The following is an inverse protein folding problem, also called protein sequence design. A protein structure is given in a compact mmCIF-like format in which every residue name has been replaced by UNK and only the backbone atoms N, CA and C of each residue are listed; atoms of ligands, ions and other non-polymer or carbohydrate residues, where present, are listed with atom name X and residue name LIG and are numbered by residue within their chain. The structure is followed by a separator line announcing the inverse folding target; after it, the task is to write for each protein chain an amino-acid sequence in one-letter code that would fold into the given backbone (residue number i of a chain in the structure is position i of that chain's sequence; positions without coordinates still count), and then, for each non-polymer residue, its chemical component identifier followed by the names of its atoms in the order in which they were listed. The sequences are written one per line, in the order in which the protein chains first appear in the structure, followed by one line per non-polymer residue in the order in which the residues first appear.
data_IF_163064239029
#
_entry.id   IF_163064239029
#
_cell.length_a   1.000
_cell.length_b   1.000
_cell.length_c   1.000
_cell.angle_alpha   90.00
_cell.angle_beta   90.00
_cell.angle_gamma   90.00
#
_symmetry.space_group_name_H-M   'P 1'
#
loop_
_entity.id
_entity.type
_entity.pdbx_description
1 polymer ?
#
# COMPACT_ATOMS: atom_id res chain seq x y z
N UNK A 1 -6.01 36.44 -17.95
CA UNK A 1 -6.49 35.82 -16.33
C UNK A 1 -6.78 34.47 -16.55
N UNK A 2 -6.24 33.82 -16.15
CA UNK A 2 -6.87 32.25 -16.61
C UNK A 2 -8.01 31.76 -15.22
N UNK A 3 -8.76 30.71 -16.17
CA UNK A 3 -9.63 30.07 -15.62
C UNK A 3 -9.01 29.41 -14.29
N UNK A 4 -8.19 29.11 -13.85
CA UNK A 4 -8.04 28.29 -12.33
C UNK A 4 -8.02 29.39 -11.65
N UNK A 5 -8.61 30.52 -11.25
CA UNK A 5 -8.57 31.39 -10.41
C UNK A 5 -10.05 31.45 -10.04
N UNK A 6 -10.63 30.54 -10.48
CA UNK A 6 -11.99 31.10 -10.21
C UNK A 6 -12.67 29.80 -9.53
N UNK A 7 -12.52 28.65 -9.60
CA UNK A 7 -12.84 27.58 -9.38
C UNK A 7 -12.69 27.15 -8.10
N UNK A 8 -11.83 27.98 -7.27
CA UNK A 8 -11.46 28.03 -5.46
C UNK A 8 -12.37 28.05 -4.49
N UNK A 9 -13.43 29.06 -5.37
CA UNK A 9 -14.41 29.20 -4.58
C UNK A 9 -16.04 28.98 -4.83
N UNK A 10 -16.39 28.10 -6.22
CA UNK A 10 -17.19 27.79 -6.62
C UNK A 10 -17.58 26.04 -6.74
N UNK A 11 -17.13 25.41 -5.40
CA UNK A 11 -17.35 24.07 -5.21
C UNK A 11 -18.44 23.64 -4.04
N UNK A 12 -19.85 24.03 -4.40
CA UNK A 12 -21.18 24.44 -3.75
C UNK A 12 -21.31 22.79 -3.01
N UNK A 13 -22.85 23.09 -2.21
CA UNK A 13 -22.66 22.12 -0.98
C UNK A 13 -23.30 20.92 -1.91
N UNK A 14 -23.97 21.35 -3.15
CA UNK A 14 -24.85 19.93 -4.34
C UNK A 14 -23.39 19.52 -5.14
N UNK A 15 -22.35 20.08 -5.36
CA UNK A 15 -21.09 19.43 -5.61
C UNK A 15 -20.25 18.64 -4.82
N UNK A 16 -20.29 18.70 -3.87
CA UNK A 16 -20.02 17.99 -2.57
C UNK A 16 -20.85 17.09 -2.58
N UNK A 17 -21.74 16.65 -2.17
CA UNK A 17 -22.60 15.23 -2.28
C UNK A 17 -22.55 14.39 -3.16
N UNK A 18 -22.54 14.83 -4.46
CA UNK A 18 -22.28 14.31 -5.70
C UNK A 18 -20.87 13.36 -6.08
N UNK A 19 -20.01 14.15 -5.43
CA UNK A 19 -18.46 13.95 -5.68
C UNK A 19 -17.46 12.99 -4.70
N UNK A 20 -18.02 13.23 -3.51
CA UNK A 20 -17.62 13.08 -2.09
C UNK A 20 -17.57 11.37 -1.78
N UNK A 21 -18.55 10.93 -2.48
CA UNK A 21 -18.41 9.17 -2.40
C UNK A 21 -19.70 9.08 -0.88
N UNK A 22 -19.28 7.00 -0.80
CA UNK A 22 -19.59 6.91 0.65
C UNK A 22 -18.88 6.86 1.75
N UNK A 23 -17.32 6.79 1.27
CA UNK A 23 -16.18 6.80 2.38
C UNK A 23 -14.71 6.37 1.58
N UNK A 24 -13.90 6.35 2.57
CA UNK A 24 -12.66 6.20 2.18
C UNK A 24 -11.45 5.24 2.42
N UNK A 25 -10.94 4.38 1.61
CA UNK A 25 -9.84 3.35 2.41
C UNK A 25 -8.79 4.07 2.37
N UNK A 26 -8.23 4.15 3.19
CA UNK A 26 -6.79 4.40 3.51
C UNK A 26 -5.61 3.52 3.70
N UNK A 27 -4.58 4.12 3.07
CA UNK A 27 -3.74 3.03 2.11
C UNK A 27 -2.24 3.65 3.15
N UNK A 28 -2.18 2.73 3.89
CA UNK A 28 -0.47 2.80 4.65
C UNK A 28 0.10 2.01 4.70
N UNK A 29 1.86 1.77 4.77
CA UNK A 29 3.14 0.23 4.75
C UNK A 29 3.59 0.66 5.99
N UNK A 30 4.55 1.92 6.30
CA UNK A 30 5.54 1.64 7.60
C UNK A 30 4.47 3.14 8.79
N UNK A 31 4.42 2.56 9.85
CA UNK A 31 4.73 3.51 10.97
C UNK A 31 5.87 3.65 11.66
N UNK A 32 7.04 5.01 11.21
CA UNK A 32 8.17 5.34 11.97
C UNK A 32 8.42 6.45 12.49
N UNK A 33 8.82 6.47 13.70
CA UNK A 33 9.40 7.90 14.18
C UNK A 33 10.75 7.82 13.44
N UNK A 34 10.64 9.49 13.18
CA UNK A 34 11.93 9.84 12.15
C UNK A 34 13.31 9.68 12.98
N UNK A 35 13.85 8.48 12.58
CA UNK A 35 15.63 8.42 12.83
C UNK A 35 16.56 8.93 12.74
N UNK A 36 16.05 9.97 11.56
CA UNK A 36 17.54 10.64 11.09
C UNK A 36 18.36 10.05 10.42
N UNK A 37 17.44 8.93 10.02
CA UNK A 37 18.76 8.14 8.75
C UNK A 37 18.38 8.04 7.66
N UNK A 38 19.18 8.34 6.10
CA UNK A 38 19.27 8.84 5.35
C UNK A 38 18.41 7.74 4.42
N UNK A 39 17.62 7.97 3.89
CA UNK A 39 16.81 7.55 2.56
C UNK A 39 16.87 7.57 1.09
N UNK A 40 16.79 7.32 0.52
CA UNK A 40 16.50 7.08 -1.29
C UNK A 40 15.01 7.28 -1.66
N UNK A 41 14.39 6.10 -0.98
CA UNK A 41 13.27 5.63 -1.83
C UNK A 41 12.33 5.21 -1.04
N UNK A 42 12.79 4.50 0.05
CA UNK A 42 12.00 3.84 1.30
C UNK A 42 11.30 4.63 1.64
N UNK A 43 11.38 5.77 2.04
CA UNK A 43 11.00 6.88 3.16
C UNK A 43 9.39 7.27 2.25
N UNK A 44 9.15 6.67 0.99
CA UNK A 44 7.88 7.41 0.67
C UNK A 44 7.30 6.68 1.36
N UNK A 45 7.20 5.30 1.86
CA UNK A 45 6.49 4.64 2.61
C UNK A 45 6.25 4.86 4.26
N UNK A 46 6.96 5.56 4.51
CA UNK A 46 7.01 5.61 6.32
C UNK A 46 6.26 6.62 6.52
N UNK A 47 5.40 6.46 7.75
CA UNK A 47 4.30 7.45 8.39
C UNK A 47 4.78 7.67 9.59
N UNK A 48 4.92 9.28 10.04
CA UNK A 48 5.32 8.98 11.50
C UNK A 48 4.02 8.78 12.48
N UNK A 49 4.14 8.20 13.53
CA UNK A 49 2.95 7.89 14.58
C UNK A 49 2.42 8.86 14.72
N UNK A 50 2.86 9.97 14.66
CA UNK A 50 1.89 11.50 15.35
C UNK A 50 1.07 12.36 13.85
N UNK A 51 1.29 11.94 13.16
CA UNK A 51 0.79 12.23 11.43
C UNK A 51 -0.01 11.10 11.33
N UNK A 52 -0.15 9.39 11.73
CA UNK A 52 -1.57 8.80 12.15
C UNK A 52 -2.33 9.08 12.78
N UNK A 53 -2.03 9.38 14.46
CA UNK A 53 -2.83 10.35 14.97
C UNK A 53 -3.71 11.40 14.21
N UNK A 54 -3.29 12.50 13.83
CA UNK A 54 -3.84 13.38 13.36
C UNK A 54 -4.72 13.15 12.10
N UNK A 55 -4.53 11.98 11.27
CA UNK A 55 -5.41 11.40 10.66
C UNK A 55 -6.87 10.75 11.04
N UNK A 56 -6.45 9.71 12.26
CA UNK A 56 -7.47 9.61 12.76
C UNK A 56 -8.22 10.43 13.24
N UNK A 57 -7.89 11.81 14.03
CA UNK A 57 -8.39 12.82 14.96
C UNK A 57 -9.10 13.90 13.60
N UNK A 58 -8.70 13.51 12.66
CA UNK A 58 -9.17 14.36 11.31
C UNK A 58 -10.65 13.30 10.90
N UNK A 59 -10.64 12.09 11.13
CA UNK A 59 -11.85 11.47 10.69
C UNK A 59 -13.13 11.37 11.66
N UNK A 60 -12.63 11.39 12.62
CA UNK A 60 -13.13 11.70 14.04
C UNK A 60 -14.21 12.84 14.19
N UNK A 61 -13.03 14.07 14.38
CA UNK A 61 -14.07 15.21 14.33
C UNK A 61 -14.71 15.83 13.19
N UNK A 62 -14.95 14.78 12.26
CA UNK A 62 -16.08 14.45 11.02
C UNK A 62 -16.92 13.81 11.14
N UNK A 63 -16.80 12.94 11.93
CA UNK A 63 -18.04 12.25 12.16
C UNK A 63 -17.90 11.38 11.18
N UNK A 64 -16.70 10.60 10.84
CA UNK A 64 -16.76 9.48 9.98
C UNK A 64 -17.25 8.12 11.09
N UNK A 65 -17.45 7.04 10.36
CA UNK A 65 -17.60 5.83 10.75
C UNK A 65 -16.26 5.38 10.60
N UNK A 66 -15.99 4.66 11.44
CA UNK A 66 -14.06 3.89 11.24
C UNK A 66 -14.59 2.03 11.54
N UNK A 67 -14.18 1.47 10.33
CA UNK A 67 -15.12 0.42 9.74
C UNK A 67 -13.72 -0.70 9.50
N UNK A 68 -14.58 -1.70 9.57
CA UNK A 68 -13.46 -3.00 8.83
C UNK A 68 -13.79 -3.61 7.28
N UNK A 69 -13.11 -3.89 6.81
CA UNK A 69 -13.37 -4.07 5.52
C UNK A 69 -14.36 -5.18 5.16
N UNK A 70 -14.97 -5.90 5.94
CA UNK A 70 -15.77 -6.86 6.28
C UNK A 70 -17.04 -5.91 6.04
N UNK A 71 -16.99 -4.69 6.71
CA UNK A 71 -18.70 -4.11 6.23
C UNK A 71 -18.61 -2.87 5.38
N UNK A 72 -17.23 -2.76 4.59
CA UNK A 72 -17.70 -2.00 3.22
C UNK A 72 -18.74 -2.42 2.19
N UNK A 73 -18.68 -3.64 2.12
CA UNK A 73 -20.19 -3.57 0.81
C UNK A 73 -21.35 -3.09 1.53
N UNK A 74 -21.47 -3.51 3.21
CA UNK A 74 -22.81 -3.00 3.71
C UNK A 74 -23.08 -1.27 3.60
N UNK A 75 -21.42 -0.62 4.11
CA UNK A 75 -21.70 1.07 3.93
C UNK A 75 -22.11 1.32 2.63
N UNK A 76 -21.46 0.61 1.06
CA UNK A 76 -21.79 0.98 0.06
C UNK A 76 -23.13 0.93 -0.78
N UNK A 77 -23.79 -0.48 -0.19
CA UNK A 77 -24.92 -0.88 -0.32
C UNK A 77 -26.30 0.21 -0.05
N UNK A 78 -26.16 0.31 1.42
CA UNK A 78 -27.08 0.99 2.25
C UNK A 78 -27.14 2.21 2.36
N UNK A 79 -28.15 3.27 2.26
CA UNK A 79 -27.98 4.90 2.70
C UNK A 79 -27.51 5.08 3.95
N UNK A 80 -26.75 5.48 4.61
CA UNK A 80 -26.58 6.29 5.78
C UNK A 80 -26.14 7.39 5.81
N UNK A 81 -26.11 8.01 6.87
CA UNK A 81 -26.41 9.78 7.31
C UNK A 81 -24.58 9.68 7.31
N UNK A 82 -23.31 8.73 7.99
CA UNK A 82 -22.56 8.66 7.99
C UNK A 82 -21.75 8.34 6.98
N UNK A 83 -20.42 8.78 6.78
CA UNK A 83 -20.21 8.19 5.63
C UNK A 83 -18.85 7.46 6.54
N UNK A 84 -18.03 6.42 5.97
CA UNK A 84 -17.03 5.29 6.49
C UNK A 84 -15.60 5.80 6.15
N UNK A 85 -14.00 5.34 7.46
CA UNK A 85 -13.52 5.54 7.13
C UNK A 85 -12.63 3.83 7.33
N UNK A 86 -11.78 3.82 6.18
CA UNK A 86 -11.38 2.14 6.94
C UNK A 86 -9.44 2.53 6.46
N UNK A 87 -8.84 2.18 7.92
CA UNK A 87 -7.26 1.82 7.77
C UNK A 87 -6.94 1.13 7.87
N UNK A 88 -5.81 0.70 6.58
CA UNK A 88 -4.87 -0.29 5.93
C UNK A 88 -3.78 -0.09 5.69
N UNK A 89 -3.15 -1.44 5.97
CA UNK A 89 -1.73 -1.41 6.30
C UNK A 89 -1.44 -2.62 5.08
N UNK A 90 0.05 -2.37 4.32
CA UNK A 90 0.19 -3.03 3.25
C UNK A 90 1.57 -4.00 3.92
N UNK A 91 1.53 -4.89 3.24
CA UNK A 91 3.15 -6.06 3.34
C UNK A 91 3.20 -6.47 4.52
N UNK A 92 3.20 -6.32 5.71
CA UNK A 92 3.00 -7.07 6.91
C UNK A 92 4.63 -6.56 8.16
N UNK A 93 4.92 -5.38 7.52
CA UNK A 93 5.79 -4.75 8.52
C UNK A 93 6.03 -4.94 10.45
N UNK A 94 6.75 -4.94 10.72
CA UNK A 94 6.67 -4.97 12.79
C UNK A 94 6.03 -3.97 13.17
N UNK A 95 6.74 -2.57 12.56
CA UNK A 95 6.36 -1.34 12.88
C UNK A 95 4.70 -1.00 12.93
N UNK A 96 3.69 -2.02 12.34
CA UNK A 96 2.49 -2.42 12.28
C UNK A 96 2.21 -2.86 13.77
N UNK A 97 2.79 -4.15 14.26
CA UNK A 97 2.51 -3.88 15.74
C UNK A 97 3.03 -3.58 16.76
N UNK A 98 4.04 -2.67 16.61
CA UNK A 98 4.94 -2.30 17.53
C UNK A 98 4.46 -0.56 17.76
N UNK A 99 4.00 0.00 16.80
CA UNK A 99 3.65 1.87 16.61
C UNK A 99 1.97 1.79 16.61
N UNK A 100 1.78 0.84 15.13
CA UNK A 100 0.51 1.61 14.70
C UNK A 100 -0.61 0.56 15.89
N UNK A 101 -0.62 -0.51 16.10
CA UNK A 101 -1.32 -1.31 17.08
C UNK A 101 -1.90 -0.47 18.45
N UNK A 102 -0.94 -0.24 19.23
CA UNK A 102 -1.43 0.19 20.58
C UNK A 102 -2.26 1.76 20.03
N UNK A 103 -1.39 2.54 19.24
CA UNK A 103 -2.51 3.95 18.48
C UNK A 103 -3.96 3.85 18.59
N UNK A 104 -4.64 2.10 16.99
CA UNK A 104 -5.45 2.10 16.88
C UNK A 104 -6.78 1.51 18.56
N UNK A 105 -5.72 0.65 19.10
CA UNK A 105 -6.50 0.32 20.62
C UNK A 105 -6.32 1.50 21.56
N UNK A 106 -5.72 1.91 21.71
CA UNK A 106 -5.75 3.71 22.12
C UNK A 106 -7.18 4.61 22.17
N UNK A 107 -7.31 4.06 20.67
CA UNK A 107 -8.60 5.29 19.75
C UNK A 107 -9.87 3.78 20.05
N UNK A 108 -10.17 2.57 20.34
CA UNK A 108 -11.02 1.78 19.94
C UNK A 108 -11.37 1.80 18.61
N UNK A 109 -10.69 1.90 17.78
CA UNK A 109 -11.00 1.83 15.96
C UNK A 109 -10.34 0.58 15.24
N UNK A 110 -10.97 0.04 14.33
CA UNK A 110 -10.32 -1.12 13.88
C UNK A 110 -9.78 -0.60 12.84
N UNK A 111 -8.54 -1.88 12.30
CA UNK A 111 -7.96 -1.23 10.96
C UNK A 111 -7.39 -2.47 10.53
N UNK A 112 -6.80 -2.71 9.24
CA UNK A 112 -6.98 -4.28 8.46
C UNK A 112 -5.38 -3.99 8.32
N UNK A 113 -4.97 -5.23 7.97
CA UNK A 113 -3.04 -5.41 7.81
C UNK A 113 -3.33 -6.62 6.50
N UNK A 114 -2.58 -6.22 5.59
CA UNK A 114 -2.73 -7.22 4.32
C UNK A 114 -1.04 -7.87 4.49
N UNK A 115 -0.98 -8.90 4.56
CA UNK A 115 0.18 -9.93 5.07
C UNK A 115 0.61 -10.48 3.70
N UNK A 116 1.69 -10.22 3.15
CA UNK A 116 3.11 -10.76 2.44
C UNK A 116 3.66 -12.07 2.69
N UNK A 117 3.02 -13.36 3.01
CA UNK A 117 3.36 -14.23 3.78
C UNK A 117 5.06 -15.09 3.55
N UNK A 118 6.00 -14.44 2.77
CA UNK A 118 7.42 -14.18 2.74
C UNK A 118 7.95 -12.99 4.14
N UNK A 119 7.11 -12.47 4.51
CA UNK A 119 7.38 -11.22 5.57
C UNK A 119 7.95 -12.28 7.18
N UNK A 120 6.84 -12.37 7.29
CA UNK A 120 7.23 -13.38 8.83
C UNK A 120 7.62 -14.66 8.33
N UNK A 121 7.94 -15.06 7.33
CA UNK A 121 8.75 -16.24 6.98
C UNK A 121 10.14 -16.05 7.14
N UNK A 122 10.78 -14.85 7.38
CA UNK A 122 12.17 -14.29 7.03
C UNK A 122 12.44 -14.60 5.46
N UNK A 123 11.87 -14.50 4.50
CA UNK A 123 12.02 -15.17 2.78
C UNK A 123 11.32 -13.95 1.86
N UNK A 124 11.15 -13.04 2.67
CA UNK A 124 10.79 -11.82 1.44
C UNK A 124 12.29 -11.34 1.15
N UNK A 125 12.32 -10.63 0.24
CA UNK A 125 13.68 -10.23 -0.58
C UNK A 125 12.67 -9.20 -0.82
N UNK A 126 13.40 -7.80 0.27
CA UNK A 126 13.39 -6.51 0.34
C UNK A 126 14.32 -5.61 -0.27
N UNK A 127 14.05 -6.06 -1.76
CA UNK A 127 15.42 -5.64 -2.57
C UNK A 127 15.73 -3.82 -2.72
N UNK A 128 14.45 -3.32 -2.96
CA UNK A 128 14.64 -2.03 -2.52
C UNK A 128 15.43 -1.44 -1.47
N UNK A 129 15.20 -2.14 -0.37
CA UNK A 129 16.23 -1.58 1.32
C UNK A 129 17.34 -1.75 0.85
N UNK A 130 17.57 -3.06 -0.23
CA UNK A 130 18.97 -3.25 -0.21
C UNK A 130 19.23 -2.48 -1.14
N UNK A 131 18.82 -2.31 -2.27
CA UNK A 131 19.68 -1.10 -3.31
C UNK A 131 19.62 0.22 -2.82
N UNK A 132 18.83 0.58 -1.46
CA UNK A 132 18.64 1.95 -1.32
C UNK A 132 19.88 1.63 -0.13
N UNK A 133 20.21 0.72 0.55
CA UNK A 133 21.71 0.45 1.17
C UNK A 133 22.72 0.99 0.56
N UNK A 134 22.84 0.38 -0.44
CA UNK A 134 24.11 0.06 -1.54
C UNK A 134 24.63 1.41 -2.71
N UNK A 135 23.26 2.31 -2.66
CA UNK A 135 23.44 3.46 -3.09
C UNK A 135 23.71 5.11 -2.38
N UNK A 136 23.46 4.53 -0.93
CA UNK A 136 23.89 5.10 0.21
C UNK A 136 25.35 5.23 0.64
N UNK A 137 25.76 3.84 0.60
CA UNK A 137 27.43 3.40 0.79
C UNK A 137 28.11 3.94 -0.30
N UNK A 138 27.71 3.78 -1.65
CA UNK A 138 28.60 3.86 -2.41
C UNK A 138 28.54 4.85 -2.98
N UNK A 139 29.72 5.56 -3.56
CA UNK A 139 30.16 6.78 -4.74
C UNK A 139 29.74 6.55 -6.08
N UNK A 140 29.59 5.21 -6.34
CA UNK A 140 29.74 4.36 -7.70
C UNK A 140 29.06 3.34 -7.68
N UNK A 141 28.50 3.06 -8.55
CA UNK A 141 27.83 1.86 -9.24
C UNK A 141 27.59 1.43 -10.27
N UNK A 142 28.57 0.54 -10.61
CA UNK A 142 28.75 -0.50 -11.61
C UNK A 142 27.80 -1.65 -11.95
N UNK A 143 27.11 -1.90 -12.89
CA UNK A 143 26.01 -3.04 -12.97
C UNK A 143 25.89 -3.59 -14.34
N UNK A 144 26.53 -4.65 -14.74
CA UNK A 144 26.62 -5.08 -16.20
C UNK A 144 27.58 -4.15 -17.33
N UNK A 145 26.42 -4.50 -18.17
CA UNK A 145 27.00 -3.54 -19.30
C UNK A 145 26.18 -2.14 -18.98
N UNK A 146 25.83 -2.13 -18.27
CA UNK A 146 25.35 -0.14 -18.02
C UNK A 146 26.31 0.29 -16.84
N UNK A 147 26.92 1.34 -16.55
CA UNK A 147 27.95 2.01 -16.16
C UNK A 147 26.54 3.33 -15.59
N UNK A 148 26.65 3.34 -14.15
CA UNK A 148 25.66 4.63 -13.75
C UNK A 148 26.44 5.14 -12.46
N UNK A 149 27.31 5.88 -13.49
CA UNK A 149 28.20 7.07 -12.29
C UNK A 149 27.44 8.26 -12.01
N UNK A 150 27.81 8.31 -10.27
CA UNK A 150 27.12 8.96 -9.39
C UNK A 150 28.73 10.12 -9.33
N UNK A 151 28.41 11.50 -10.25
CA UNK A 151 29.56 12.23 -10.05
C UNK A 151 29.76 12.93 -8.67
N UNK A 152 30.68 12.11 -8.01
CA UNK A 152 30.99 12.87 -7.03
C UNK A 152 30.43 13.50 -5.39
N UNK A 153 31.25 13.59 -4.11
CA UNK A 153 31.48 13.53 -3.12
C UNK A 153 30.11 14.83 -2.39
N UNK A 154 29.46 15.50 -3.16
CA UNK A 154 28.62 16.10 -2.36
C UNK A 154 27.52 15.84 -3.12
N UNK A 155 26.74 14.09 -3.56
CA UNK A 155 25.55 13.52 -4.45
C UNK A 155 24.34 13.97 -3.63
N UNK A 156 23.46 15.15 -4.14
CA UNK A 156 22.55 15.57 -4.01
C UNK A 156 21.49 14.66 -3.67
N UNK A 157 20.46 14.69 -3.04
CA UNK A 157 19.30 13.44 -2.65
C UNK A 157 18.72 13.25 -4.43
N UNK A 158 18.95 14.42 -5.19
CA UNK A 158 17.97 13.65 -6.03
C UNK A 158 18.49 13.27 -7.24
N UNK A 159 19.71 13.16 -7.14
CA UNK A 159 20.62 11.93 -8.47
C UNK A 159 20.68 10.94 -7.74
N UNK A 160 20.47 10.24 -6.48
CA UNK A 160 20.76 9.05 -6.09
C UNK A 160 19.32 8.58 -5.61
N UNK A 161 18.46 9.47 -5.83
CA UNK A 161 16.62 8.94 -6.37
C UNK A 161 16.76 9.19 -8.18
N UNK A 162 17.77 9.44 -8.96
CA UNK A 162 17.39 9.06 -10.09
C UNK A 162 18.12 7.91 -10.56
N UNK A 163 19.27 7.55 -9.73
CA UNK A 163 19.72 6.17 -9.97
C UNK A 163 18.99 5.26 -9.08
N UNK A 164 18.49 5.30 -8.23
CA UNK A 164 16.98 4.20 -8.02
C UNK A 164 15.89 3.91 -8.81
N UNK A 165 15.81 5.28 -9.53
CA UNK A 165 14.65 4.84 -10.21
C UNK A 165 15.04 4.31 -11.60
N UNK A 166 16.52 4.85 -11.96
CA UNK A 166 16.43 3.64 -13.23
C UNK A 166 17.23 2.21 -13.03
N UNK A 167 17.37 1.68 -12.06
CA UNK A 167 17.72 0.82 -11.91
C UNK A 167 16.41 -0.30 -11.18
N UNK A 168 15.53 0.75 -10.43
CA UNK A 168 14.24 -0.10 -10.32
C UNK A 168 13.41 -0.43 -11.41
N UNK A 169 13.09 0.35 -12.44
CA UNK A 169 12.84 0.67 -13.92
C UNK A 169 13.48 -1.03 -14.77
N UNK A 170 14.38 -1.37 -14.52
CA UNK A 170 15.06 -2.38 -14.95
C UNK A 170 14.58 -3.82 -14.33
N UNK A 171 14.76 -3.62 -13.06
CA UNK A 171 13.99 -5.16 -11.94
C UNK A 171 12.56 -5.32 -11.82
N UNK A 172 12.17 -4.04 -11.79
CA UNK A 172 10.38 -4.37 -11.33
C UNK A 172 9.99 -5.24 -11.99
N UNK A 173 9.56 -5.18 -13.20
CA UNK A 173 9.21 -6.17 -13.94
C UNK A 173 9.83 -7.37 -14.48
N UNK A 174 10.87 -7.96 -13.97
CA UNK A 174 11.72 -8.81 -14.06
C UNK A 174 10.69 -10.26 -13.22
N UNK A 175 10.86 -11.31 -13.89
CA UNK A 175 10.37 -12.60 -12.83
C UNK A 175 11.46 -12.61 -12.05
N UNK A 176 10.84 -13.27 -10.52
CA UNK A 176 11.48 -13.16 -9.37
C UNK A 176 12.89 -13.40 -9.52
N UNK A 177 13.20 -15.06 -10.12
CA UNK A 177 14.60 -15.57 -10.18
C UNK A 177 14.86 -14.73 -10.82
N UNK A 178 15.23 -13.91 -12.04
CA UNK A 178 15.77 -13.52 -12.51
C UNK A 178 16.16 -12.17 -12.25
N UNK A 179 15.46 -11.21 -10.87
CA UNK A 179 15.65 -10.70 -10.95
C UNK A 179 16.73 -10.04 -9.25
N UNK A 180 16.55 -12.15 -9.00
CA UNK A 180 17.62 -12.24 -7.47
C UNK A 180 18.66 -12.56 -8.27
N UNK A 181 19.08 -13.11 -9.45
CA UNK A 181 20.34 -13.38 -10.06
C UNK A 181 21.09 -12.05 -10.43
N UNK A 182 20.27 -11.19 -11.07
CA UNK A 182 20.73 -9.99 -10.85
C UNK A 182 21.21 -8.73 -9.33
N UNK A 183 20.34 -9.16 -9.23
CA UNK A 183 20.97 -8.35 -7.34
C UNK A 183 22.11 -9.12 -6.80
N UNK A 184 21.99 -10.68 -7.28
CA UNK A 184 22.77 -11.27 -6.91
C UNK A 184 24.49 -11.01 -7.67
N UNK A 185 24.90 -10.98 -9.11
CA UNK A 185 25.56 -10.34 -9.97
C UNK A 185 26.03 -9.16 -9.05
N UNK A 186 25.32 -8.53 -9.53
CA UNK A 186 25.57 -6.93 -9.79
C UNK A 186 26.40 -6.39 -8.41
N UNK A 187 26.11 -7.13 -6.99
CA UNK A 187 26.38 -6.36 -5.71
C UNK A 187 26.80 -7.76 -5.00
N UNK A 188 27.44 -8.86 -5.18
CA UNK A 188 27.45 -9.94 -4.33
C UNK A 188 27.26 -10.18 -3.25
N UNK A 189 25.97 -10.39 -3.31
CA UNK A 189 25.03 -10.59 -2.03
C UNK A 189 24.77 -11.97 -2.37
N UNK A 190 25.13 -12.41 -1.11
CA UNK A 190 24.99 -13.80 -0.25
C UNK A 190 23.37 -13.90 0.12
N UNK A 191 23.03 -15.12 0.18
CA UNK A 191 21.49 -15.53 0.88
C UNK A 191 21.18 -14.85 1.64
N UNK A 192 22.29 -14.06 3.07
CA UNK A 192 22.68 -13.76 4.30
C UNK A 192 21.99 -12.78 3.97
N UNK A 193 22.72 -11.69 3.35
CA UNK A 193 22.55 -10.23 2.54
C UNK A 193 20.97 -10.34 2.16
N UNK A 194 20.31 -11.16 1.30
CA UNK A 194 18.94 -10.91 0.37
C UNK A 194 17.83 -11.05 1.75
N UNK A 195 18.36 -11.38 2.85
CA UNK A 195 17.32 -12.00 3.74
C UNK A 195 17.42 -10.90 4.70
N UNK A 196 18.47 -10.38 4.92
CA UNK A 196 19.17 -9.29 6.21
C UNK A 196 17.70 -8.18 6.47
N UNK A 197 17.08 -7.67 5.49
CA UNK A 197 16.15 -6.84 5.66
C UNK A 197 14.60 -7.37 5.90
N UNK A 198 14.68 -8.37 5.82
CA UNK A 198 13.59 -8.89 5.90
C UNK A 198 13.48 -9.39 7.91
N UNK A 199 14.44 -9.91 8.14
CA UNK A 199 14.24 -9.70 9.61
C UNK A 199 14.71 -8.53 10.51
N UNK A 200 15.10 -7.56 10.03
CA UNK A 200 15.13 -6.32 10.49
C UNK A 200 13.93 -5.53 10.81
N UNK A 201 12.61 -6.09 9.47
CA UNK A 201 11.53 -5.25 9.14
C UNK A 201 10.46 -6.02 9.20
N UNK A 202 10.36 -7.20 9.14
CA UNK A 202 9.05 -8.30 9.07
C UNK A 202 8.53 -8.53 10.48
N UNK A 203 7.07 -7.91 10.92
CA UNK A 203 6.38 -8.84 11.74
C UNK A 203 6.50 -10.35 11.42
N UNK A 204 6.74 -11.11 12.93
CA UNK A 204 7.15 -12.49 12.94
C UNK A 204 5.47 -13.28 13.16
N UNK A 205 5.84 -14.39 12.74
CA UNK A 205 4.60 -15.77 12.86
C UNK A 205 3.93 -15.20 14.44
N UNK A 206 4.20 -15.18 14.92
CA UNK A 206 4.28 -15.37 16.51
C UNK A 206 3.31 -13.95 17.21
N UNK A 207 3.65 -12.37 16.56
CA UNK A 207 3.42 -11.26 16.83
C UNK A 207 2.04 -11.48 15.92
N UNK A 208 2.01 -12.00 14.59
CA UNK A 208 1.01 -11.86 13.86
C UNK A 208 0.15 -13.04 14.50
N UNK A 209 0.19 -13.84 15.02
CA UNK A 209 -0.77 -14.74 15.29
C UNK A 209 -1.23 -13.73 16.99
N UNK A 210 -0.37 -13.49 17.48
CA UNK A 210 -1.06 -12.44 18.83
C UNK A 210 -1.96 -11.36 18.40
N UNK A 211 -1.38 -10.30 17.30
CA UNK A 211 -2.36 -9.30 16.21
C UNK A 211 -3.56 -9.82 16.28
N UNK A 212 -3.81 -11.08 15.49
CA UNK A 212 -4.82 -11.79 15.25
C UNK A 212 -6.20 -11.93 15.75
N UNK A 213 -5.88 -11.89 17.21
CA UNK A 213 -6.55 -12.33 17.88
C UNK A 213 -7.27 -11.23 18.75
N UNK A 214 -6.51 -9.55 18.30
CA UNK A 214 -7.13 -8.68 18.88
C UNK A 214 -8.22 -7.95 18.07
N UNK A 215 -9.82 -7.45 18.60
CA UNK A 215 -10.64 -7.64 18.04
C UNK A 215 -11.20 -6.50 16.90
N UNK A 216 -10.18 -5.35 17.00
CA UNK A 216 -10.12 -4.34 16.33
C UNK A 216 -9.25 -4.50 14.71
N UNK A 217 -8.35 -5.96 15.23
CA UNK A 217 -7.39 -6.59 13.87
C UNK A 217 -8.05 -7.00 13.13
N UNK A 218 -7.61 -6.67 11.80
CA UNK A 218 -8.62 -7.22 10.68
C UNK A 218 -7.11 -8.10 9.49
N UNK A 219 -7.18 -9.63 9.29
CA UNK A 219 -5.94 -9.71 8.18
C UNK A 219 -6.51 -10.28 6.95
N UNK A 220 -5.79 -9.40 6.19
CA UNK A 220 -5.69 -9.69 4.55
C UNK A 220 -4.75 -10.36 3.84
N UNK A 221 -4.60 -10.90 2.90
CA UNK A 221 -3.74 -11.75 1.87
C UNK A 221 -3.05 -10.61 0.52
N UNK A 222 -2.09 -10.25 1.07
CA UNK A 222 -0.67 -9.41 0.27
C UNK A 222 0.55 -10.69 -0.51
N UNK A 223 -0.32 -11.67 -1.62
CA UNK A 223 0.83 -12.59 -2.19
C UNK A 223 1.56 -13.32 -1.02
N UNK A 224 2.35 -14.53 -1.85
CA UNK A 224 3.60 -15.00 -1.31
C UNK A 224 4.41 -14.02 -0.93
N UNK A 225 5.22 -14.08 -2.22
CA UNK A 225 6.23 -13.17 -2.50
C UNK A 225 6.78 -11.86 -2.65
N UNK A 226 5.36 -10.95 -2.79
CA UNK A 226 5.22 -9.59 -3.40
C UNK A 226 5.37 -9.48 -4.66
N UNK A 227 5.07 -10.17 -5.81
CA UNK A 227 5.60 -10.30 -7.45
C UNK A 227 4.98 -9.10 -7.54
N UNK A 228 4.76 -8.33 -9.01
CA UNK A 228 3.77 -8.13 -9.86
C UNK A 228 2.91 -9.00 -10.20
N UNK A 229 1.48 -9.31 -9.82
CA UNK A 229 1.02 -10.18 -10.52
C UNK A 229 0.91 -9.78 -11.92
N UNK A 230 0.69 -9.33 -12.82
CA UNK A 230 1.01 -9.21 -13.94
C UNK A 230 2.14 -9.55 -14.72
N UNK A 231 3.08 -9.90 -14.51
CA UNK A 231 4.27 -10.38 -14.68
C UNK A 231 3.96 -11.86 -14.57
N UNK A 232 3.31 -12.41 -14.03
CA UNK A 232 2.91 -14.28 -13.94
C UNK A 232 1.96 -14.45 -14.76
N UNK A 233 2.41 -16.26 -15.03
CA UNK A 233 1.30 -16.78 -15.63
C UNK A 233 -0.23 -16.92 -14.60
N UNK A 234 -0.92 -17.41 -15.63
CA UNK A 234 -1.96 -17.93 -14.46
C UNK A 234 -1.84 -18.99 -13.09
N UNK A 235 -1.03 -19.37 -13.37
CA UNK A 235 -0.87 -20.91 -12.70
C UNK A 235 0.19 -19.83 -11.09
N UNK A 236 1.27 -19.61 -11.71
CA UNK A 236 1.53 -18.95 -10.57
C UNK A 236 0.95 -17.49 -10.04
N UNK A 237 0.24 -16.86 -10.51
CA UNK A 237 -0.65 -15.89 -10.00
C UNK A 237 -1.61 -16.81 -8.64
N UNK A 238 -2.42 -18.18 -9.15
CA UNK A 238 -3.16 -18.72 -8.26
C UNK A 238 -1.98 -19.30 -7.08
N UNK A 239 -0.91 -19.58 -7.48
CA UNK A 239 0.11 -20.45 -6.36
C UNK A 239 0.45 -18.79 -5.40
N UNK A 240 0.82 -17.57 -6.58
CA UNK A 240 0.85 -16.54 -5.28
C UNK A 240 -0.58 -16.04 -4.19
N UNK A 241 -1.63 -15.67 -4.53
CA UNK A 241 -2.84 -15.42 -4.92
C UNK A 241 -3.39 -16.59 -3.17
N UNK A 242 -3.77 -17.50 -3.61
CA UNK A 242 -4.44 -18.91 -2.99
C UNK A 242 -3.50 -19.21 -2.04
N UNK A 243 -2.49 -19.40 -2.31
CA UNK A 243 -1.58 -19.89 -1.04
C UNK A 243 -1.06 -19.02 -0.46
N UNK A 244 -0.78 -17.92 -0.47
CA UNK A 244 -0.74 -16.81 0.94
C UNK A 244 -1.94 -16.81 2.01
N UNK A 245 -3.17 -17.09 0.84
CA UNK A 245 -4.62 -17.19 1.53
C UNK A 245 -4.51 -18.43 2.65
N UNK A 246 -4.02 -19.53 2.04
CA UNK A 246 -3.83 -20.75 2.59
C UNK A 246 -2.98 -20.81 3.91
N UNK A 247 -2.33 -20.29 3.41
CA UNK A 247 -1.33 -20.22 4.92
C UNK A 247 -1.40 -19.68 5.56
N UNK A 248 -2.00 -18.42 5.55
CA UNK A 248 -2.50 -17.42 6.90
C UNK A 248 -3.41 -18.23 7.58
N UNK A 249 -4.70 -18.62 6.94
CA UNK A 249 -5.65 -19.78 7.02
C UNK A 249 -5.33 -20.86 8.05
N UNK A 250 -3.94 -21.17 7.79
CA UNK A 250 -3.31 -22.67 8.40
C UNK A 250 -2.48 -21.76 9.94
N UNK A 251 -1.71 -21.28 9.89
CA UNK A 251 -0.76 -20.39 11.20
C UNK A 251 -2.11 -19.72 11.73
N UNK A 252 -2.87 -19.16 11.37
CA UNK A 252 -3.69 -18.05 12.36
C UNK A 252 -5.31 -18.58 12.56
N UNK A 253 -5.61 -19.54 11.94
CA UNK A 253 -7.20 -20.42 12.39
C UNK A 253 -8.23 -19.34 12.03
N UNK A 254 -7.87 -18.28 11.55
CA UNK A 254 -8.80 -17.42 11.10
C UNK A 254 -9.14 -17.81 9.24
N UNK A 255 -10.58 -17.13 9.00
CA UNK A 255 -11.01 -16.92 7.51
C UNK A 255 -10.41 -15.87 6.70
N UNK A 256 -9.30 -16.00 5.51
CA UNK A 256 -8.95 -14.46 4.98
C UNK A 256 -9.88 -14.20 3.86
N UNK A 257 -10.69 -12.98 3.93
CA UNK A 257 -11.49 -12.58 3.31
C UNK A 257 -11.46 -11.55 2.37
N UNK A 258 -10.26 -10.63 2.66
CA UNK A 258 -9.52 -9.60 1.50
C UNK A 258 -8.06 -9.83 1.14
N UNK A 259 -8.57 -8.73 -0.12
CA UNK A 259 -7.01 -9.14 -0.19
C UNK A 259 -6.38 -7.59 -0.75
N UNK A 260 -5.25 -7.13 -0.62
CA UNK A 260 -4.72 -6.28 -2.02
C UNK A 260 -3.53 -6.56 -2.99
N UNK A 261 -3.85 -5.87 -3.83
CA UNK A 261 -2.77 -6.46 -4.96
C UNK A 261 -1.53 -5.28 -4.66
N UNK A 262 -0.30 -6.16 -4.66
CA UNK A 262 1.24 -5.73 -5.06
C UNK A 262 1.37 -4.64 -5.76
N UNK A 263 1.70 -3.54 -5.72
CA UNK A 263 1.71 -2.53 -6.46
C UNK A 263 0.57 -1.61 -6.57
N UNK A 264 -0.69 -2.31 -7.44
CA UNK A 264 -1.98 -2.70 -7.38
C UNK A 264 -2.18 -0.91 -8.37
N UNK A 265 -1.44 -0.48 -9.11
CA UNK A 265 -1.87 0.72 -9.66
C UNK A 265 -2.46 0.31 -11.26
N UNK A 266 -2.80 1.18 -12.45
CA UNK A 266 -2.96 0.89 -13.68
C UNK A 266 -2.49 -0.09 -14.10
N UNK A 267 -1.08 -0.09 -14.16
CA UNK A 267 -0.09 -0.37 -14.61
C UNK A 267 -0.03 -2.05 -14.27
N UNK A 268 -0.46 -2.54 -12.99
CA UNK A 268 -0.76 -3.89 -12.70
C UNK A 268 -2.07 -4.60 -12.41
N UNK A 269 -2.92 -3.73 -12.43
CA UNK A 269 -4.24 -4.29 -11.97
C UNK A 269 -5.42 -3.80 -13.33
N UNK A 270 -5.23 -4.74 -14.54
CA UNK A 270 -6.19 -5.12 -15.52
C UNK A 270 -7.17 -6.14 -15.83
N UNK A 271 -7.89 -5.70 -17.01
CA UNK A 271 -9.23 -6.86 -16.50
C UNK A 271 -8.55 -8.05 -16.51
N UNK A 272 -7.60 -8.94 -16.85
CA UNK A 272 -6.75 -10.20 -16.90
C UNK A 272 -6.88 -10.33 -14.96
N UNK A 273 -6.25 -9.43 -14.42
CA UNK A 273 -6.04 -9.86 -12.93
C UNK A 273 -7.56 -9.68 -12.23
N UNK A 274 -8.54 -9.15 -12.91
CA UNK A 274 -9.57 -8.92 -12.33
C UNK A 274 -10.38 -10.54 -12.33
N UNK A 275 -10.27 -10.53 -14.07
CA UNK A 275 -11.08 -11.93 -14.47
C UNK A 275 -10.29 -13.74 -13.27
N UNK A 276 -9.21 -13.34 -13.23
CA UNK A 276 -8.55 -14.40 -12.47
C UNK A 276 -8.94 -13.94 -11.05
N UNK A 277 -8.90 -12.86 -10.79
CA UNK A 277 -9.57 -13.05 -9.18
C UNK A 277 -10.66 -13.01 -8.57
N UNK A 278 -11.87 -13.07 -9.73
CA UNK A 278 -13.16 -13.17 -9.47
C UNK A 278 -13.31 -14.98 -8.99
N UNK A 279 -12.34 -15.56 -9.20
CA UNK A 279 -12.51 -17.29 -8.97
C UNK A 279 -12.07 -17.45 -8.02
N UNK A 280 -11.25 -17.03 -7.28
CA UNK A 280 -10.63 -16.72 -5.72
C UNK A 280 -11.10 -16.78 -4.85
N UNK A 281 -12.27 -15.93 -4.49
CA UNK A 281 -13.37 -16.52 -3.13
C UNK A 281 -12.80 -15.42 -2.61
N UNK A 282 -12.44 -14.74 -2.48
CA UNK A 282 -12.34 -13.07 -1.55
C UNK A 282 -13.61 -12.30 -1.63
N UNK A 283 -13.89 -12.05 -0.73
CA UNK A 283 -14.68 -10.89 -0.52
C UNK A 283 -14.44 -9.38 -1.53
N UNK A 284 -13.20 -8.89 -1.37
CA UNK A 284 -12.96 -7.53 -1.40
C UNK A 284 -11.53 -7.78 -1.62
N UNK A 285 -10.69 -6.76 -3.23
CA UNK A 285 -9.80 -6.09 -3.20
C UNK A 285 -9.67 -5.25 -3.23
N UNK A 286 -8.55 -4.91 -2.74
CA UNK A 286 -8.11 -3.02 -2.94
C UNK A 286 -6.79 -2.82 -4.08
N UNK A 287 -6.68 -1.83 -4.60
CA UNK A 287 -5.60 -1.37 -5.59
C UNK A 287 -4.89 0.03 -4.93
N UNK A 288 -4.29 0.51 -5.83
CA UNK A 288 -3.86 1.56 -5.21
C UNK A 288 -4.20 2.88 -5.94
N UNK A 289 -5.07 2.62 -6.75
CA UNK A 289 -6.05 3.53 -7.61
C UNK A 289 -6.48 4.79 -6.62
N UNK A 290 -6.14 6.06 -6.76
CA UNK A 290 -6.60 7.06 -5.75
C UNK A 290 -7.80 7.30 -6.20
N UNK A 291 -9.01 7.20 -4.82
CA UNK A 291 -10.35 7.66 -5.35
C UNK A 291 -11.49 7.07 -3.69
N UNK A 292 -12.42 7.88 -3.81
CA UNK A 292 -13.62 7.48 -2.85
C UNK A 292 -13.92 6.54 -3.20
N UNK A 293 -14.88 5.64 -2.17
CA UNK A 293 -15.97 4.96 -2.35
C UNK A 293 -17.25 5.04 -2.88
N UNK A 294 -17.43 4.46 -3.98
CA UNK A 294 -18.92 5.02 -4.06
C UNK A 294 -20.10 4.39 -4.18
N UNK A 295 -21.39 4.11 -4.31
CA UNK A 295 -22.09 3.32 -4.13
C UNK A 295 -22.17 2.25 -5.70
N UNK A 296 -21.41 2.68 -6.53
CA UNK A 296 -21.25 2.15 -8.10
C UNK A 296 -19.73 1.17 -7.72
N UNK A 297 -19.27 1.02 -6.43
CA UNK A 297 -18.48 0.11 -6.39
C UNK A 297 -18.89 -1.46 -5.85
N UNK A 298 -20.31 -1.04 -6.07
CA UNK A 298 -21.12 -2.93 -5.41
C UNK A 298 -20.91 -3.53 -6.47
N UNK A 299 -20.24 -3.31 -7.59
CA UNK A 299 -20.48 -3.85 -8.65
C UNK A 299 -19.05 -4.35 -9.12
N UNK A 300 -17.71 -3.75 -8.21
CA UNK A 300 -16.27 -3.94 -8.34
C UNK A 300 -15.29 -4.11 -7.00
N UNK A 301 -16.44 -4.99 -6.20
CA UNK A 301 -15.09 -5.21 -4.88
C UNK A 301 -14.29 -5.86 -5.02
N UNK A 302 -13.45 -6.34 -6.01
CA UNK A 302 -12.25 -6.99 -6.55
C UNK A 302 -11.47 -5.70 -6.90
N UNK A 303 -11.95 -4.49 -7.02
CA UNK A 303 -10.75 -3.38 -7.39
C UNK A 303 -11.49 -2.05 -6.65
N UNK A 304 -11.42 -2.37 -5.69
CA UNK A 304 -11.89 -1.31 -4.43
C UNK A 304 -10.49 0.47 -4.55
N UNK A 305 -11.05 1.17 -4.71
CA UNK A 305 -9.68 2.33 -4.68
C UNK A 305 -9.57 2.81 -3.53
N UNK A 306 -7.98 3.13 -3.26
CA UNK A 306 -7.24 3.44 -1.51
C UNK A 306 -6.44 5.09 -2.11
N UNK A 307 -6.81 5.40 -0.76
CA UNK A 307 -5.64 6.93 -0.32
C UNK A 307 -4.66 6.18 -0.22
N UNK A 308 -3.36 6.54 -1.09
CA UNK A 308 -2.10 6.65 -0.26
C UNK A 308 -1.96 7.69 0.50
N UNK A 309 -0.81 7.09 1.42
CA UNK A 309 -0.76 7.93 3.19
C UNK A 309 0.83 7.82 3.45
N UNK A 310 1.40 8.88 2.62
CA UNK A 310 2.97 8.57 2.67
C UNK A 310 3.81 9.53 3.87
N UNK A 311 4.62 10.30 3.85
CA UNK A 311 5.54 10.99 4.72
C UNK A 311 5.25 12.87 4.30
N UNK A 312 4.68 12.85 3.09
CA UNK A 312 4.23 14.00 2.58
C UNK A 312 2.92 14.21 2.51
N UNK A 313 1.89 13.56 2.78
CA UNK A 313 0.38 13.58 2.33
C UNK A 313 -0.34 14.53 3.71
N UNK A 314 -0.65 15.55 3.12
CA UNK A 314 -1.24 16.36 4.27
C UNK A 314 -2.44 16.25 4.53
N UNK A 315 -2.95 16.81 5.65
CA UNK A 315 -4.70 16.86 5.97
C UNK A 315 -5.47 17.75 5.01
N UNK A 316 -4.91 18.22 4.30
CA UNK A 316 -5.51 19.40 3.40
C UNK A 316 -5.71 18.07 2.11
N UNK A 317 -4.83 16.98 1.55
CA UNK A 317 -4.84 16.40 0.53
C UNK A 317 -5.76 15.19 0.51
N UNK A 318 -5.87 15.02 1.96
CA UNK A 318 -7.56 13.94 2.59
C UNK A 318 -8.77 15.11 2.47
N UNK A 319 -8.32 16.38 2.82
CA UNK A 319 -9.31 17.18 2.82
C UNK A 319 -10.16 16.88 1.44
N UNK A 320 -9.91 17.12 0.66
CA UNK A 320 -9.69 17.96 -0.88
C UNK A 320 -10.26 16.70 -1.64
N UNK A 321 -10.15 15.28 -1.20
CA UNK A 321 -10.48 13.89 -2.06
C UNK A 321 -11.48 13.55 -0.98
N UNK A 322 -11.71 13.57 0.42
CA UNK A 322 -13.13 13.33 0.90
C UNK A 322 -14.25 14.11 0.58
N UNK A 323 -13.65 15.83 0.37
CA UNK A 323 -14.98 16.53 0.11
C UNK A 323 -15.11 16.12 -1.11
N UNK A 324 -14.48 15.54 -2.45
CA UNK A 324 -15.04 15.47 -3.85
C UNK A 324 -14.63 15.99 -4.45
N UNK A 325 -13.55 17.03 -4.17
CA UNK A 325 -12.77 18.14 -4.95
C UNK A 325 -11.90 17.79 -5.87
N UNK A 326 -11.39 16.93 -5.41
CA UNK A 326 -10.43 16.34 -6.50
C UNK A 326 -11.00 15.45 -7.44
N UNK A 327 -12.16 14.56 -7.28
CA UNK A 327 -13.01 13.77 -8.05
C UNK A 327 -13.64 14.97 -9.16
N UNK A 328 -13.87 16.12 -8.62
CA UNK A 328 -14.88 17.13 -9.45
C UNK A 328 -13.56 17.50 -10.66
N UNK A 329 -12.46 18.19 -9.71
CA UNK A 329 -11.44 18.41 -10.92
C UNK A 329 -11.32 17.62 -12.22
N UNK A 330 -11.30 16.06 -11.77
CA UNK A 330 -11.20 15.20 -12.73
C UNK A 330 -12.00 14.86 -13.42
N UNK A 331 -13.30 15.79 -12.97
CA UNK A 331 -14.65 14.92 -13.82
C UNK A 331 -14.71 14.75 -15.50
N UNK A 332 -14.06 15.25 -16.61
CA UNK A 332 -13.80 14.37 -17.54
C UNK A 332 -13.33 13.18 -17.51
N UNK A 333 -13.06 12.14 -16.55
CA UNK A 333 -13.32 10.83 -16.16
C UNK A 333 -14.29 10.38 -15.61
N UNK A 334 -14.72 9.04 -15.53
CA UNK A 334 -15.72 8.25 -14.59
C UNK A 334 -14.90 8.61 -12.87
N UNK A 335 -16.04 8.58 -12.20
CA UNK A 335 -15.77 8.79 -10.79
C UNK A 335 -15.43 7.83 -10.21
N UNK A 336 -16.32 6.48 -10.70
CA UNK A 336 -15.67 4.93 -10.22
C UNK A 336 -14.88 4.81 -10.82
N UNK A 337 -13.62 4.78 -9.85
CA UNK A 337 -12.57 4.34 -9.81
C UNK A 337 -12.30 3.16 -9.73
N UNK A 338 -12.22 2.23 -10.81
CA UNK A 338 -12.38 0.55 -10.60
C UNK A 338 -11.31 0.54 -12.52
N UNK A 339 -10.51 -1.07 -12.54
CA UNK A 339 -10.17 -1.38 -13.96
C UNK A 339 -10.49 -0.85 -15.11
#
# INVERSE_FOLDING_TARGET
MSIRSSLKNGFSFFFRSLYSGRGTILMFHRILANDGRPRVHTKALEVEPRSLEDFITFFKQRKYDFIRMDEVLDYIKKPRSSKFVVFTFDDGFEDNYTQALPLFESFGIPFTIYITTDMPDGKRILWNYILEDIILENEQIELGHKNWSLKSSIIEQSEKENVYNDIRRYLIDRPREERLQLLRDWFKLSDEDLFSKVKEHAMSWDQLKEISKNPLVEIGAHTITHPSLKSLNEREFQEEVIGSRQKLEEKLKIKIRHFAYPYGSVNEVGKRELELMKSMGFETAVTTRNGNVFKGHKSHLLALPRMFVGPNTKIEDIHDQVIGKRNFISSSKSRIVTV
#
